data_IF_363201001159
#
_entry.id   IF_363201001159
#
_cell.length_a   1.000
_cell.length_b   1.000
_cell.length_c   1.000
_cell.angle_alpha   90.00
_cell.angle_beta   90.00
_cell.angle_gamma   90.00
#
_symmetry.space_group_name_H-M   'P 1'
#
loop_
_entity.id
_entity.type
_entity.pdbx_description
1 polymer ?
#
# COMPACT_ATOMS: atom_id res chain seq x y z
N UNK A 1 12.00 -1.71 -0.06
CA UNK A 1 11.36 -0.18 -0.23
C UNK A 1 10.09 -0.62 0.66
N UNK A 2 8.89 0.53 0.57
CA UNK A 2 7.68 0.25 1.41
C UNK A 2 7.15 -1.29 0.86
N UNK A 3 6.66 -2.03 1.80
CA UNK A 3 5.60 -3.16 1.56
C UNK A 3 4.29 -3.70 1.73
N UNK A 4 4.27 -2.97 2.44
CA UNK A 4 2.95 -2.83 3.23
C UNK A 4 2.14 -1.88 3.63
N UNK A 5 0.69 -1.38 3.40
CA UNK A 5 -0.07 -0.84 3.90
C UNK A 5 -1.00 -0.71 5.25
N UNK A 6 -1.15 -0.46 6.29
CA UNK A 6 -2.10 -0.60 7.35
C UNK A 6 -3.16 0.12 7.14
N UNK A 7 -4.61 -0.09 7.23
CA UNK A 7 -5.61 0.56 7.12
C UNK A 7 -6.12 0.89 8.68
N UNK A 8 -6.45 1.94 8.94
CA UNK A 8 -7.17 2.38 10.28
C UNK A 8 -7.90 3.41 10.47
N UNK A 9 -8.99 3.79 11.74
CA UNK A 9 -9.41 4.70 11.90
C UNK A 9 -8.86 5.50 13.00
N UNK A 10 -8.92 6.58 12.86
CA UNK A 10 -8.25 7.57 13.73
C UNK A 10 -8.77 7.20 15.59
N UNK A 11 -10.66 7.04 15.95
CA UNK A 11 -11.34 6.65 16.56
C UNK A 11 -11.49 8.45 16.88
N UNK A 12 -11.50 9.31 16.37
CA UNK A 12 -11.44 10.76 16.32
C UNK A 12 -12.22 11.68 15.31
N UNK A 13 -12.94 12.54 15.56
CA UNK A 13 -13.32 13.64 14.84
C UNK A 13 -13.04 13.54 13.19
N UNK A 14 -13.98 14.12 12.69
CA UNK A 14 -13.70 14.12 11.03
C UNK A 14 -12.57 15.12 10.43
N UNK A 15 -11.70 15.56 11.52
CA UNK A 15 -10.20 16.39 10.84
C UNK A 15 -9.63 15.60 11.94
N UNK A 16 -8.07 15.43 11.45
CA UNK A 16 -6.92 15.07 12.02
C UNK A 16 -6.39 15.83 13.05
N UNK A 17 -6.59 15.34 14.21
CA UNK A 17 -5.83 16.14 15.33
C UNK A 17 -3.96 15.94 15.25
N UNK A 18 -3.42 16.20 16.09
CA UNK A 18 -1.99 16.46 16.74
C UNK A 18 -1.56 14.94 16.83
N UNK A 19 -2.57 14.20 17.36
CA UNK A 19 -2.20 12.62 17.93
C UNK A 19 -2.09 11.50 16.50
N UNK A 20 -3.49 11.87 15.34
CA UNK A 20 -3.51 11.67 14.77
C UNK A 20 -2.30 11.61 13.73
N UNK A 21 -2.01 12.56 13.36
CA UNK A 21 -0.87 13.36 12.63
C UNK A 21 0.79 12.56 12.90
N UNK A 22 1.04 12.68 14.12
CA UNK A 22 1.87 11.43 14.83
C UNK A 22 1.45 10.18 14.57
N UNK A 23 0.83 9.97 14.39
CA UNK A 23 0.51 8.17 14.30
C UNK A 23 0.31 7.49 12.86
N UNK A 24 -0.07 8.50 12.21
CA UNK A 24 -0.60 7.99 10.53
C UNK A 24 0.20 9.11 9.49
N UNK A 25 0.59 8.30 8.50
CA UNK A 25 1.50 8.65 7.24
C UNK A 25 0.26 9.72 6.13
N UNK A 26 -0.89 9.05 5.90
CA UNK A 26 -1.98 9.55 5.00
C UNK A 26 -2.98 9.69 5.81
N UNK A 27 -3.97 11.14 5.86
CA UNK A 27 -5.26 10.67 6.74
C UNK A 27 -6.15 11.31 5.99
N UNK A 28 -7.64 10.52 5.90
CA UNK A 28 -8.83 11.08 5.28
C UNK A 28 -9.86 11.90 5.99
N UNK A 29 -9.62 12.56 5.62
CA UNK A 29 -10.81 13.94 6.27
C UNK A 29 -12.47 13.59 6.14
N UNK A 30 -13.73 14.40 6.74
CA UNK A 30 -14.68 13.87 6.42
C UNK A 30 -15.20 14.25 5.31
N UNK A 31 -14.42 15.43 4.92
CA UNK A 31 -15.08 15.13 3.44
C UNK A 31 -14.41 14.09 2.26
N UNK A 32 -13.60 13.57 2.47
CA UNK A 32 -12.72 12.32 1.97
C UNK A 32 -10.92 12.92 1.33
N UNK A 33 -10.81 14.79 1.80
CA UNK A 33 -9.48 14.59 1.10
C UNK A 33 -8.77 13.85 2.02
N UNK A 34 -7.29 14.20 1.47
CA UNK A 34 -6.46 13.13 1.54
C UNK A 34 -5.12 13.85 2.29
N UNK A 35 -5.24 14.13 3.67
CA UNK A 35 -4.28 14.96 3.96
C UNK A 35 -2.75 13.95 4.65
N UNK A 36 -1.79 14.79 4.81
CA UNK A 36 -0.55 14.08 5.48
C UNK A 36 -0.91 14.23 6.89
N UNK A 37 0.33 13.53 7.55
CA UNK A 37 0.42 13.18 8.71
C UNK A 37 2.12 14.02 8.63
N UNK A 38 2.83 14.04 10.08
CA UNK A 38 4.30 14.70 10.82
C UNK A 38 5.11 13.98 9.48
N UNK A 39 4.85 12.72 10.10
CA UNK A 39 6.39 12.10 9.42
C UNK A 39 5.91 11.57 8.34
N UNK A 40 7.00 11.52 7.29
CA UNK A 40 6.99 11.08 5.91
C UNK A 40 6.90 9.79 6.08
N UNK A 41 6.79 9.09 4.84
CA UNK A 41 6.46 7.87 4.38
C UNK A 41 7.84 6.68 4.84
N UNK A 42 8.86 7.56 4.46
CA UNK A 42 10.10 7.09 4.38
C UNK A 42 10.96 6.79 5.90
N UNK A 43 9.88 7.73 6.88
CA UNK A 43 10.62 7.03 8.06
C UNK A 43 10.41 5.98 8.48
N UNK A 44 9.69 5.29 8.14
CA UNK A 44 9.04 3.39 8.39
C UNK A 44 9.73 2.70 7.43
N UNK A 45 10.51 3.57 6.70
CA UNK A 45 11.52 2.65 5.69
C UNK A 45 12.45 1.16 6.11
N UNK A 46 12.09 -0.39 5.38
CA UNK A 46 13.17 -0.82 5.98
C UNK A 46 14.73 -0.65 6.29
N UNK A 47 15.03 -1.39 7.05
CA UNK A 47 16.56 -0.89 7.55
C UNK A 47 17.01 0.73 8.22
N UNK A 48 15.69 1.36 8.45
CA UNK A 48 15.74 2.41 9.87
C UNK A 48 15.28 2.00 10.75
N UNK A 49 16.29 2.49 11.76
CA UNK A 49 15.92 2.56 13.08
C UNK A 49 15.11 3.38 13.61
N UNK A 50 13.74 2.48 14.54
CA UNK A 50 12.09 3.23 14.88
C UNK A 50 12.35 3.34 16.00
N UNK A 51 12.98 5.17 15.90
CA UNK A 51 13.28 5.44 17.20
C UNK A 51 11.94 6.36 17.87
N UNK A 52 10.97 5.80 19.38
CA UNK A 52 10.07 6.68 19.31
C UNK A 52 9.93 8.42 19.02
N UNK A 53 8.74 8.69 18.62
CA UNK A 53 8.34 10.02 18.12
C UNK A 53 9.31 10.35 16.69
N UNK A 54 9.74 9.42 16.25
CA UNK A 54 11.05 9.82 14.48
C UNK A 54 10.06 9.16 13.84
N UNK A 55 8.74 8.36 13.51
CA UNK A 55 7.93 7.77 12.57
C UNK A 55 6.88 7.51 13.07
N UNK A 56 5.87 6.79 12.06
CA UNK A 56 4.66 6.99 12.29
C UNK A 56 4.62 5.61 13.01
N UNK A 57 4.06 5.24 13.96
CA UNK A 57 3.68 4.42 14.99
C UNK A 57 2.37 4.00 15.28
N UNK A 58 1.81 3.59 14.06
CA UNK A 58 0.38 3.07 13.83
C UNK A 58 0.16 1.33 13.94
N UNK A 59 1.17 0.69 14.09
CA UNK A 59 0.51 -1.12 14.05
C UNK A 59 1.91 -1.91 15.13
N UNK A 60 1.46 -2.01 15.69
CA UNK A 60 2.62 -2.99 16.98
C UNK A 60 2.86 -3.86 16.58
N UNK A 61 4.46 -3.62 16.30
CA UNK A 61 5.11 -4.98 15.63
C UNK A 61 5.35 -5.12 14.13
N UNK A 62 4.82 -3.88 13.56
CA UNK A 62 4.64 -3.98 11.87
C UNK A 62 4.67 -2.75 11.78
N UNK A 63 5.51 -1.56 12.16
CA UNK A 63 5.83 -0.18 11.77
C UNK A 63 6.44 -0.27 10.63
N UNK A 64 7.84 -1.65 10.53
CA UNK A 64 8.56 -1.25 9.39
C UNK A 64 8.05 -1.36 8.32
N UNK A 65 8.46 -0.79 6.75
CA UNK A 65 7.96 -1.22 6.10
C UNK A 65 6.63 -0.79 5.91
N UNK A 66 5.86 -0.54 6.48
CA UNK A 66 4.50 0.05 6.75
C UNK A 66 4.18 1.29 6.50
N UNK A 67 2.68 1.52 5.85
CA UNK A 67 2.05 3.08 5.21
C UNK A 67 1.27 2.99 6.12
N UNK A 68 1.00 3.68 7.20
CA UNK A 68 -0.29 3.60 7.96
C UNK A 68 -1.15 4.56 7.14
N UNK A 69 -2.60 4.37 6.94
CA UNK A 69 -3.60 5.53 6.40
C UNK A 69 -4.56 5.15 7.05
N UNK A 70 -5.06 6.16 7.02
CA UNK A 70 -6.19 6.59 8.22
C UNK A 70 -7.54 7.36 8.02
N UNK A 71 -8.99 7.17 8.32
CA UNK A 71 -10.01 7.48 7.98
C UNK A 71 -10.40 8.24 9.18
N UNK A 72 -10.24 9.53 9.40
CA UNK A 72 -10.65 10.15 10.26
C UNK A 72 -12.52 10.49 10.91
N UNK A 73 -12.54 9.05 11.88
CA UNK A 73 -13.62 9.00 12.19
C UNK A 73 -14.18 8.31 13.24
N UNK A 74 -15.31 7.98 13.88
CA UNK A 74 -15.38 7.38 14.93
C UNK A 74 -14.86 7.46 16.31
N UNK A 75 -15.18 8.90 16.62
CA UNK A 75 -15.39 9.35 17.71
C UNK A 75 -16.52 8.96 18.61
N UNK A 76 -15.82 8.93 19.97
CA UNK A 76 -16.55 8.29 21.44
C UNK A 76 -17.92 6.68 20.67
N UNK A 77 -16.50 5.79 19.64
CA UNK A 77 -17.36 4.51 19.20
C UNK A 77 -16.51 3.65 20.40
N UNK A 78 -17.20 2.62 20.68
CA UNK A 78 -16.68 1.58 21.27
C UNK A 78 -17.47 -0.10 21.31
N UNK A 79 -16.20 -1.10 20.61
CA UNK A 79 -16.77 -2.04 20.34
C UNK A 79 -17.46 -2.77 20.69
N UNK A 80 -18.58 -3.48 19.99
CA UNK A 80 -19.88 -4.36 20.48
C UNK A 80 -20.86 -3.05 21.30
N UNK A 81 -20.89 -1.48 21.42
CA UNK A 81 -21.54 -0.75 22.85
C UNK A 81 -22.34 -0.11 22.02
N UNK A 82 -23.41 -0.12 22.44
CA UNK A 82 -24.57 0.87 22.00
C UNK A 82 -24.63 2.27 22.76
N UNK A 83 -23.42 2.57 22.23
CA UNK A 83 -23.39 3.97 22.16
C UNK A 83 -23.46 5.00 20.70
N UNK A 84 -23.93 6.68 21.11
CA UNK A 84 -24.17 6.98 19.93
C UNK A 84 -22.88 7.61 19.16
N UNK A 85 -22.29 6.94 18.11
CA UNK A 85 -21.56 7.42 17.25
C UNK A 85 -21.40 8.47 16.56
N UNK A 86 -20.72 9.81 17.05
CA UNK A 86 -20.63 10.83 16.63
C UNK A 86 -20.49 10.72 15.05
N UNK A 87 -19.34 10.38 14.58
CA UNK A 87 -18.54 10.52 13.42
C UNK A 87 -18.27 9.34 12.85
N UNK A 88 -20.12 8.62 12.40
CA UNK A 88 -19.57 7.14 11.51
C UNK A 88 -18.76 7.15 10.38
N UNK A 89 -18.12 6.82 9.90
CA UNK A 89 -17.43 6.82 8.61
C UNK A 89 -18.36 7.04 7.50
N UNK A 90 -17.87 7.82 6.83
CA UNK A 90 -18.93 8.17 5.13
C UNK A 90 -18.15 7.59 3.81
N UNK A 91 -19.32 7.13 2.96
CA UNK A 91 -18.99 5.98 1.70
C UNK A 91 -17.63 7.09 1.07
N UNK A 92 -17.69 8.39 1.17
CA UNK A 92 -16.68 9.41 0.24
C UNK A 92 -15.36 9.57 1.46
N UNK A 93 -15.39 8.64 2.53
CA UNK A 93 -13.91 8.59 2.91
C UNK A 93 -13.82 7.39 2.81
N UNK A 94 -14.40 6.22 2.47
CA UNK A 94 -13.72 5.00 1.97
C UNK A 94 -13.52 4.85 0.53
N UNK A 95 -14.11 5.60 -0.42
CA UNK A 95 -13.73 5.72 -1.88
C UNK A 95 -12.30 6.39 -1.97
N UNK A 96 -12.29 7.85 -0.65
CA UNK A 96 -10.61 8.09 -0.70
C UNK A 96 -9.65 7.03 -0.14
N UNK A 97 -10.16 6.03 0.65
CA UNK A 97 -9.36 5.36 1.29
C UNK A 97 -8.70 3.95 -0.01
N UNK A 98 -9.97 3.57 -0.97
CA UNK A 98 -9.68 3.02 -1.56
C UNK A 98 -8.33 3.74 -2.96
N UNK A 99 -8.89 5.28 -3.75
CA UNK A 99 -7.95 5.34 -4.21
C UNK A 99 -6.68 5.96 -4.07
N UNK A 100 -6.50 6.64 -2.19
CA UNK A 100 -5.51 6.92 -1.86
C UNK A 100 -4.59 5.10 -1.96
N UNK A 101 -4.87 4.30 -1.39
CA UNK A 101 -4.45 2.87 -1.44
C UNK A 101 -3.93 2.63 -2.93
N UNK A 102 -4.71 3.04 -3.93
CA UNK A 102 -4.08 2.50 -5.16
C UNK A 102 -3.07 3.04 -5.81
N UNK A 103 -3.07 4.77 -5.39
CA UNK A 103 -1.83 5.67 -5.40
C UNK A 103 -0.66 5.19 -4.84
N UNK A 104 -0.48 4.79 -3.37
CA UNK A 104 0.40 4.29 -2.92
C UNK A 104 1.38 2.72 -3.41
N UNK A 105 0.03 1.96 -3.86
CA UNK A 105 0.34 0.38 -4.20
C UNK A 105 0.88 0.97 -5.62
N UNK A 106 1.08 1.71 -6.32
CA UNK A 106 1.36 2.25 -7.75
C UNK A 106 2.86 3.02 -7.75
N UNK A 107 2.73 3.73 -6.39
CA UNK A 107 3.87 4.79 -6.33
C UNK A 107 5.16 3.62 -5.60
N UNK A 108 4.80 2.49 -4.75
CA UNK A 108 5.63 2.02 -4.61
C UNK A 108 5.97 0.18 -4.46
N UNK A 109 5.15 0.30 -5.51
CA UNK A 109 5.13 -0.98 -5.88
C UNK A 109 4.40 -1.69 -5.01
N UNK A 110 3.76 -1.22 -4.18
CA UNK A 110 2.67 -2.81 -3.26
C UNK A 110 1.64 -3.71 -4.04
N UNK A 111 1.55 -4.90 -4.44
CA UNK A 111 0.89 -5.63 -5.15
C UNK A 111 -0.08 -5.15 -3.66
N UNK A 112 -1.80 -5.57 -4.21
CA UNK A 112 -2.96 -5.22 -3.13
C UNK A 112 -2.82 -7.04 -2.71
N UNK A 113 -3.14 -7.03 -1.51
CA UNK A 113 -3.14 -8.48 -0.88
C UNK A 113 -3.31 -8.64 0.50
N UNK A 114 -3.86 -9.89 0.88
CA UNK A 114 -4.09 -9.81 2.04
C UNK A 114 -2.80 -9.76 3.23
N UNK A 115 -1.69 -9.67 2.72
CA UNK A 115 -0.12 -9.22 3.75
C UNK A 115 0.32 -8.41 3.52
N UNK A 116 -0.09 -7.43 2.68
CA UNK A 116 0.32 -6.24 1.75
C UNK A 116 -0.92 -5.26 1.90
N UNK A 117 -2.01 -4.92 1.86
CA UNK A 117 -2.85 -3.92 2.05
C UNK A 117 -4.33 -4.72 2.74
N UNK A 118 -3.60 -4.05 4.29
CA UNK A 118 -5.17 -5.31 4.88
C UNK A 118 -5.46 -3.75 6.10
N UNK A 119 -6.28 -4.13 6.79
CA UNK A 119 -6.70 -3.09 8.04
C UNK A 119 -6.23 -3.94 9.50
N UNK A 120 -6.26 -3.00 10.49
CA UNK A 120 -5.64 -3.35 11.81
C UNK A 120 -5.76 -4.51 12.36
N UNK A 121 -7.12 -4.68 12.08
CA UNK A 121 -7.87 -6.12 12.92
C UNK A 121 -7.58 -7.06 12.02
N UNK A 122 -7.16 -7.11 10.67
CA UNK A 122 -6.41 -8.14 9.81
C UNK A 122 -5.31 -9.19 10.20
N UNK A 123 -4.45 -7.90 10.40
CA UNK A 123 -2.83 -7.93 11.18
C UNK A 123 -2.29 -9.28 12.00
N UNK A 124 -3.35 -9.43 13.51
CA UNK A 124 -2.85 -10.34 14.14
C UNK A 124 -3.67 -12.03 13.52
N UNK A 125 -4.84 -12.11 12.49
CA UNK A 125 -5.20 -13.38 11.86
C UNK A 125 -4.57 -13.15 10.98
N UNK A 126 -4.36 -12.96 10.12
CA UNK A 126 -3.70 -12.74 8.56
C UNK A 126 -1.71 -13.07 8.83
N UNK A 127 -1.57 -12.58 9.82
CA UNK A 127 0.14 -12.45 9.93
C UNK A 127 0.47 -12.89 11.09
N UNK A 128 0.42 -13.43 12.53
CA UNK A 128 0.32 -13.82 13.26
C UNK A 128 1.39 -12.94 14.25
N UNK A 129 1.12 -11.77 13.71
CA UNK A 129 1.57 -10.36 14.84
C UNK A 129 0.28 -9.95 16.02
N UNK A 130 0.96 -10.35 17.15
CA UNK A 130 -0.01 -9.67 18.15
C UNK A 130 -0.35 -8.16 18.31
N UNK A 131 -1.79 -8.08 18.16
CA UNK A 131 -2.47 -6.77 18.32
C UNK A 131 -3.16 -6.88 19.83
N UNK A 132 -4.16 -5.87 20.03
CA UNK A 132 -4.88 -5.32 21.59
C UNK A 132 -6.18 -5.14 20.61
N UNK A 133 -7.06 -6.29 20.56
CA UNK A 133 -7.90 -6.73 19.96
C UNK A 133 -8.72 -5.72 19.41
N UNK A 134 -7.80 -5.46 18.11
CA UNK A 134 -8.66 -4.16 16.96
C UNK A 134 -9.58 -4.76 15.99
N UNK A 135 -10.43 -3.57 15.82
CA UNK A 135 -11.61 -3.99 15.58
C UNK A 135 -11.84 -2.75 13.97
N UNK A 136 -10.32 -2.43 13.54
CA UNK A 136 -10.64 -1.55 12.48
C UNK A 136 -11.02 -2.27 11.12
N UNK A 137 -12.24 -1.82 10.58
CA UNK A 137 -13.35 -2.47 9.45
C UNK A 137 -13.63 -3.94 9.26
N UNK A 138 -13.64 -4.19 10.90
CA UNK A 138 -14.79 -5.20 11.29
C UNK A 138 -16.21 -4.93 11.59
N UNK A 139 -16.32 -3.74 10.39
CA UNK A 139 -17.98 -3.81 10.00
C UNK A 139 -17.90 -2.76 8.64
N UNK A 140 -19.02 -3.30 8.01
CA UNK A 140 -19.52 -2.40 6.51
C UNK A 140 -19.25 -1.15 6.32
N UNK A 141 -17.82 -0.69 5.96
CA UNK A 141 -17.13 0.90 5.93
C UNK A 141 -18.32 1.63 4.98
N UNK A 142 -19.19 0.92 4.23
CA UNK A 142 -20.36 1.97 3.57
C UNK A 142 -21.21 1.51 4.20
N UNK A 143 -21.84 1.05 5.44
CA UNK A 143 -22.82 0.55 6.02
C UNK A 143 -23.42 -0.22 5.13
N UNK A 144 -24.68 -0.86 5.82
CA UNK A 144 -25.53 -2.16 5.58
C UNK A 144 -25.49 -3.21 6.47
N UNK A 145 -26.63 -4.45 5.98
CA UNK A 145 -25.99 -5.24 6.73
C UNK A 145 -24.87 -6.14 6.88
N UNK A 146 -24.08 -6.56 7.26
CA UNK A 146 -22.75 -7.42 6.95
C UNK A 146 -22.27 -8.08 8.29
N UNK A 147 -21.42 -9.29 7.71
CA UNK A 147 -20.67 -9.97 8.80
C UNK A 147 -19.81 -8.96 9.49
N UNK A 148 -19.15 -8.98 10.65
CA UNK A 148 -18.21 -8.59 11.19
C UNK A 148 -16.88 -9.36 10.85
N UNK A 149 -16.39 -9.06 9.92
CA UNK A 149 -15.25 -10.28 9.57
C UNK A 149 -14.11 -9.15 8.70
N UNK A 150 -13.11 -8.99 8.87
CA UNK A 150 -12.29 -7.58 8.72
C UNK A 150 -11.76 -8.52 7.84
N UNK A 151 -11.44 -9.82 7.17
CA UNK A 151 -10.63 -10.72 6.37
C UNK A 151 -11.96 -10.29 4.83
N UNK A 152 -13.02 -10.25 5.54
CA UNK A 152 -13.90 -10.73 4.38
C UNK A 152 -14.01 -9.24 3.64
N UNK A 153 -13.84 -7.94 4.67
CA UNK A 153 -14.51 -6.65 4.22
C UNK A 153 -12.78 -6.23 3.64
N UNK A 154 -11.78 -6.37 4.30
CA UNK A 154 -10.26 -6.38 3.54
C UNK A 154 -10.00 -7.32 1.84
N UNK A 155 -10.83 -7.94 1.99
CA UNK A 155 -10.79 -8.91 0.50
C UNK A 155 -11.72 -7.88 -0.33
N UNK A 156 -12.88 -7.45 -0.22
CA UNK A 156 -13.67 -6.35 -1.09
C UNK A 156 -12.70 -5.14 -1.07
N UNK A 157 -12.49 -4.33 -0.27
CA UNK A 157 -11.91 -3.33 -0.65
C UNK A 157 -10.19 -3.58 -1.08
N UNK A 158 -9.71 -4.45 -0.98
CA UNK A 158 -8.37 -4.98 -2.04
C UNK A 158 -9.26 -5.02 -3.45
N UNK A 159 -10.23 -6.14 -3.76
CA UNK A 159 -10.60 -5.74 -4.96
C UNK A 159 -10.60 -4.68 -5.80
N UNK A 160 -11.32 -3.62 -4.68
CA UNK A 160 -11.79 -2.07 -5.45
C UNK A 160 -10.22 -1.76 -6.17
N UNK A 161 -9.20 -1.39 -5.03
CA UNK A 161 -7.71 -1.39 -5.19
C UNK A 161 -7.54 -1.78 -6.49
N UNK A 162 -7.32 -3.18 -6.87
CA UNK A 162 -7.11 -4.07 -7.70
C UNK A 162 -7.17 -3.45 -8.96
N UNK A 163 -9.40 -3.39 -9.04
CA UNK A 163 -10.07 -2.78 -9.95
C UNK A 163 -8.97 -1.29 -10.63
N UNK A 164 -8.87 -0.48 -9.43
CA UNK A 164 -8.34 0.89 -9.57
C UNK A 164 -7.50 0.97 -10.62
N UNK A 165 -6.37 -0.10 -10.13
CA UNK A 165 -5.12 -0.29 -10.62
C UNK A 165 -4.93 -0.31 -11.79
N UNK A 166 -6.07 -1.40 -12.37
CA UNK A 166 -6.34 -2.02 -13.92
C UNK A 166 -7.02 -1.35 -14.84
N UNK A 167 -7.50 -0.37 -14.20
CA UNK A 167 -8.49 0.68 -14.81
C UNK A 167 -7.59 1.89 -15.23
N UNK A 168 -6.90 2.16 -14.63
CA UNK A 168 -5.83 3.43 -14.95
C UNK A 168 -5.53 3.16 -16.39
N UNK A 169 -5.41 3.88 -17.48
CA UNK A 169 -4.17 3.55 -18.37
C UNK A 169 -3.03 3.91 -18.35
N UNK A 170 -2.20 2.98 -17.80
CA UNK A 170 -1.05 2.89 -17.89
C UNK A 170 0.00 3.80 -19.65
N UNK A 171 -0.50 5.28 -19.38
CA UNK A 171 -0.15 6.02 -20.25
C UNK A 171 1.40 5.35 -20.76
N UNK A 172 1.82 5.04 -21.77
CA UNK A 172 3.07 4.40 -22.23
C UNK A 172 3.84 5.47 -22.09
N UNK A 173 4.84 5.29 -20.61
CA UNK A 173 6.05 6.11 -20.77
C UNK A 173 6.84 5.63 -21.80
N UNK A 174 7.23 6.67 -22.82
CA UNK A 174 7.59 6.37 -24.05
C UNK A 174 9.47 6.44 -23.67
N UNK A 175 9.57 6.40 -22.34
CA UNK A 175 11.40 6.56 -21.86
C UNK A 175 11.63 5.09 -21.02
N UNK A 176 10.14 4.57 -20.50
CA UNK A 176 10.62 3.65 -19.55
C UNK A 176 9.17 2.47 -19.92
N UNK A 177 8.60 1.88 -21.19
CA UNK A 177 7.84 1.45 -21.37
C UNK A 177 7.79 -0.09 -20.44
N UNK A 178 6.38 -0.56 -20.30
CA UNK A 178 6.28 -2.35 -19.99
C UNK A 178 7.24 -3.05 -20.94
N UNK A 179 8.15 -3.91 -20.39
CA UNK A 179 8.62 -4.65 -21.14
C UNK A 179 8.00 -5.66 -20.86
N UNK A 180 8.13 -7.43 -21.74
CA UNK A 180 7.94 -8.41 -21.38
C UNK A 180 8.55 -9.58 -22.12
N UNK A 181 8.56 -10.66 -21.72
CA UNK A 181 8.91 -11.75 -23.23
C UNK A 181 8.42 -11.66 -24.28
N UNK A 182 9.55 -11.62 -25.37
CA UNK A 182 8.99 -11.30 -26.93
C UNK A 182 8.89 -9.41 -27.20
N UNK A 183 9.54 -8.77 -26.56
CA UNK A 183 10.02 -7.40 -26.54
C UNK A 183 11.35 -7.64 -27.40
N UNK A 184 11.52 -6.65 -28.17
CA UNK A 184 12.45 -6.06 -28.67
C UNK A 184 12.83 -4.92 -28.96
N UNK A 185 14.23 -4.18 -29.54
CA UNK A 185 14.31 -2.99 -29.45
C UNK A 185 15.11 -2.35 -28.52
N UNK A 186 15.02 -1.17 -28.49
CA UNK A 186 16.36 0.25 -27.92
C UNK A 186 16.15 -0.27 -26.35
N UNK A 187 15.01 -0.51 -25.69
CA UNK A 187 14.18 0.15 -24.42
C UNK A 187 14.95 -1.52 -23.96
N UNK A 188 15.02 -2.57 -24.34
CA UNK A 188 15.46 -4.07 -24.18
C UNK A 188 16.81 -4.25 -23.70
N UNK A 189 17.21 -3.20 -24.66
CA UNK A 189 19.17 -3.18 -24.87
C UNK A 189 19.52 -2.18 -23.38
N UNK A 190 18.41 -1.54 -23.19
CA UNK A 190 18.77 -0.39 -21.96
C UNK A 190 18.52 -1.41 -20.68
N UNK A 191 17.44 -1.81 -20.75
CA UNK A 191 16.97 -2.60 -19.60
C UNK A 191 18.29 -4.01 -18.85
N UNK A 192 18.55 -4.13 -20.48
CA UNK A 192 19.82 -5.53 -20.43
C UNK A 192 20.99 -5.04 -19.59
N UNK A 193 21.25 -3.54 -19.78
CA UNK A 193 22.66 -3.31 -19.43
C UNK A 193 22.41 -2.34 -17.90
N UNK A 194 21.41 -2.15 -17.58
CA UNK A 194 21.34 -1.90 -16.31
C UNK A 194 20.73 -3.04 -15.01
N UNK A 195 20.53 -4.44 -15.92
CA UNK A 195 20.54 -5.70 -15.09
C UNK A 195 22.17 -6.56 -15.28
N UNK A 196 22.62 -5.97 -16.21
CA UNK A 196 24.22 -6.36 -16.49
C UNK A 196 24.24 -7.78 -16.62
N UNK A 197 23.45 -8.05 -17.52
CA UNK A 197 22.98 -9.53 -17.98
C UNK A 197 23.69 -10.28 -18.75
N UNK A 198 23.97 -11.56 -19.19
CA UNK A 198 24.26 -12.37 -20.10
C UNK A 198 25.12 -11.63 -21.20
N UNK A 199 24.18 -10.59 -21.92
CA UNK A 199 24.50 -10.00 -23.59
C UNK A 199 23.22 -8.90 -23.72
N UNK A 200 23.58 -8.17 -24.55
CA UNK A 200 22.82 -7.10 -24.70
C UNK A 200 22.13 -7.02 -26.19
N UNK A 201 21.42 -7.93 -26.71
CA UNK A 201 20.47 -8.16 -28.04
C UNK A 201 19.60 -7.46 -28.51
N UNK A 202 19.31 -6.81 -27.60
CA UNK A 202 17.93 -6.31 -27.65
C UNK A 202 16.27 -6.89 -27.88
N UNK A 203 16.71 -8.60 -27.55
CA UNK A 203 15.69 -9.11 -27.43
C UNK A 203 15.41 -9.73 -25.64
N UNK A 204 14.23 -9.54 -26.17
CA UNK A 204 13.52 -9.52 -24.44
C UNK A 204 13.50 -11.52 -24.24
N UNK A 205 14.23 -12.61 -24.28
CA UNK A 205 14.04 -13.42 -24.55
C UNK A 205 14.24 -14.80 -22.67
N UNK A 206 14.13 -15.62 -22.81
CA UNK A 206 14.34 -16.46 -21.68
C UNK A 206 15.12 -16.36 -20.66
N UNK A 207 16.59 -15.72 -21.17
CA UNK A 207 18.09 -15.05 -20.62
C UNK A 207 17.49 -14.07 -20.01
N UNK A 208 16.75 -13.07 -20.61
CA UNK A 208 16.40 -11.70 -19.95
C UNK A 208 15.32 -11.75 -19.13
N UNK A 209 14.44 -12.49 -19.49
CA UNK A 209 13.40 -12.95 -18.36
C UNK A 209 13.74 -13.28 -16.90
N UNK A 210 14.69 -14.32 -16.79
CA UNK A 210 15.39 -14.73 -15.90
C UNK A 210 16.17 -13.75 -15.44
N UNK A 211 16.99 -13.03 -15.65
CA UNK A 211 17.67 -11.98 -15.27
C UNK A 211 16.40 -10.91 -14.49
N UNK A 212 15.59 -10.22 -15.23
CA UNK A 212 14.45 -9.48 -14.62
C UNK A 212 13.87 -10.33 -13.41
N UNK A 213 13.76 -11.90 -13.45
CA UNK A 213 13.05 -12.23 -12.02
C UNK A 213 13.90 -12.52 -11.12
N UNK A 214 15.22 -12.41 -11.66
CA UNK A 214 16.26 -12.75 -10.45
C UNK A 214 16.29 -11.31 -9.53
N UNK A 215 16.45 -10.12 -10.47
CA UNK A 215 16.86 -9.02 -10.19
C UNK A 215 15.27 -8.75 -9.45
N UNK A 216 14.38 -8.63 -9.84
CA UNK A 216 12.67 -8.63 -8.65
C UNK A 216 12.80 -9.06 -7.39
N UNK A 217 12.93 -10.72 -7.52
CA UNK A 217 13.32 -11.03 -6.66
C UNK A 217 14.68 -10.57 -5.44
N UNK A 218 15.52 -10.18 -5.84
CA UNK A 218 16.99 -9.44 -4.92
C UNK A 218 16.56 -8.34 -4.33
N UNK A 219 15.23 -7.25 -5.21
CA UNK A 219 14.73 -6.10 -4.67
C UNK A 219 13.60 -6.40 -4.33
N UNK A 220 13.44 -7.36 -3.47
CA UNK A 220 11.67 -7.71 -2.77
C UNK A 220 10.36 -7.17 -3.65
N UNK A 221 10.95 -7.45 -5.15
CA UNK A 221 9.76 -7.12 -6.29
C UNK A 221 8.85 -8.18 -6.35
N UNK A 222 7.49 -8.27 -6.99
CA UNK A 222 7.15 -9.84 -7.30
C UNK A 222 7.92 -9.90 -8.36
N UNK A 223 8.49 -11.32 -8.57
CA UNK A 223 9.13 -11.99 -9.64
C UNK A 223 8.47 -12.23 -10.95
N UNK A 224 7.75 -11.55 -11.56
CA UNK A 224 6.70 -11.97 -12.98
C UNK A 224 7.61 -11.40 -14.08
N UNK A 225 8.21 -11.32 -14.26
CA UNK A 225 9.71 -11.34 -15.15
C UNK A 225 8.74 -10.18 -16.12
N UNK A 226 7.82 -9.54 -15.54
CA UNK A 226 7.59 -8.10 -16.58
C UNK A 226 7.95 -6.93 -16.03
N UNK A 227 9.04 -6.02 -16.66
CA UNK A 227 9.47 -4.77 -16.48
C UNK A 227 8.54 -3.65 -16.26
N UNK A 228 7.98 -3.41 -15.34
CA UNK A 228 6.85 -1.99 -15.23
C UNK A 228 7.71 -0.93 -14.36
N UNK A 229 7.21 0.18 -14.46
CA UNK A 229 7.24 1.33 -13.72
C UNK A 229 8.05 1.11 -12.21
N UNK A 230 7.90 0.04 -11.72
CA UNK A 230 8.78 -0.85 -10.20
C UNK A 230 10.05 -1.29 -10.77
N UNK A 231 10.23 -2.07 -11.57
CA UNK A 231 11.42 -2.86 -12.29
C UNK A 231 12.31 -1.40 -12.58
N UNK A 232 12.18 -0.75 -13.49
CA UNK A 232 12.34 -0.01 -13.87
C UNK A 232 12.63 1.04 -12.52
N UNK A 233 12.18 1.40 -11.55
CA UNK A 233 13.07 2.49 -10.34
C UNK A 233 13.78 2.04 -10.14
N UNK A 234 13.86 0.71 -9.68
CA UNK A 234 14.71 -0.40 -8.72
C UNK A 234 15.82 -0.41 -9.73
N UNK A 235 15.73 -0.26 -11.22
CA UNK A 235 17.21 -0.17 -12.12
C UNK A 235 17.52 1.19 -11.90
N UNK A 236 16.77 2.01 -11.56
CA UNK A 236 17.57 3.14 -12.15
C UNK A 236 18.90 3.95 -10.55
N UNK A 237 19.94 3.80 -11.39
CA UNK A 237 20.32 4.79 -10.02
C UNK A 237 20.06 5.43 -8.77
N UNK A 238 20.26 4.58 -7.55
CA UNK A 238 20.32 5.39 -6.50
C UNK A 238 21.09 6.64 -6.26
N UNK A 239 20.73 7.68 -7.06
CA UNK A 239 21.30 8.52 -6.24
C UNK A 239 21.99 9.13 -4.53
#
# INVERSE_FOLDING_TARGET
MMNRIVWHHTGGGYSPGPEDRRGYHRLIDGDGQVQDGHHAIAANAPGRALTPGTYAAHTRGLNTGAIGVAICAMAGAGWGGAVPWTHPVKPAQVDALVAETARLCDRYGIVPGPRTTLSHAEVEPTLGVVQAGKWDFDYPPRGGPGARDPIAIGDELRAEVARLLSSRPVAPDPIRPVLRQGATGQHVRDLQRLLRGPGIDGAFGPLTRRAVVEFQSRNELLPDGIVGPMTWAALAPQG
#
